data_IF_303828621372
#
_entry.id   IF_303828621372
#
_cell.length_a   1.000
_cell.length_b   1.000
_cell.length_c   1.000
_cell.angle_alpha   90.00
_cell.angle_beta   90.00
_cell.angle_gamma   90.00
#
_symmetry.space_group_name_H-M   'P 1'
#
loop_
_entity.id
_entity.type
_entity.pdbx_description
1 polymer ?
#
# COMPACT_ATOMS: atom_id res chain seq x y z
N UNK A 1 -16.80 17.23 11.24
CA UNK A 1 -16.96 17.13 10.35
C UNK A 1 -17.56 17.26 9.02
N UNK A 2 -17.45 18.00 8.19
CA UNK A 2 -17.90 18.72 6.75
C UNK A 2 -18.17 17.60 5.81
N UNK A 3 -19.65 17.47 5.35
CA UNK A 3 -19.87 16.53 4.41
C UNK A 3 -20.20 17.47 3.17
N UNK A 4 -19.54 17.00 2.26
CA UNK A 4 -19.71 17.41 1.08
C UNK A 4 -20.94 16.48 -0.18
N UNK A 5 -21.44 16.92 -1.22
CA UNK A 5 -22.20 16.72 -1.67
C UNK A 5 -21.45 16.27 -3.19
N UNK A 6 -21.59 15.25 -3.79
CA UNK A 6 -21.09 14.89 -4.56
C UNK A 6 -22.15 14.66 -5.64
N UNK A 7 -22.23 14.96 -6.99
CA UNK A 7 -23.36 14.42 -7.88
C UNK A 7 -22.39 13.16 -9.19
N UNK A 8 -22.86 11.75 -9.15
CA UNK A 8 -22.48 11.15 -10.20
C UNK A 8 -23.68 10.59 -11.23
N UNK A 9 -23.36 10.34 -12.41
CA UNK A 9 -23.31 9.81 -13.28
C UNK A 9 -23.82 8.25 -13.29
N UNK A 10 -24.46 7.63 -13.09
CA UNK A 10 -24.32 5.99 -12.96
C UNK A 10 -25.46 5.46 -14.07
N UNK A 11 -25.22 4.44 -14.51
CA UNK A 11 -25.53 3.71 -15.59
C UNK A 11 -26.89 3.17 -14.88
N UNK A 12 -27.82 3.25 -15.85
CA UNK A 12 -29.22 2.58 -15.21
C UNK A 12 -29.38 1.03 -14.57
N UNK A 13 -28.74 0.06 -15.02
CA UNK A 13 -28.28 -1.12 -14.65
C UNK A 13 -27.64 -1.00 -13.11
N UNK A 14 -26.68 -0.17 -12.83
CA UNK A 14 -26.32 0.10 -11.52
C UNK A 14 -27.13 0.95 -10.32
N UNK A 15 -27.60 1.80 -10.67
CA UNK A 15 -28.62 2.52 -10.26
C UNK A 15 -29.94 1.90 -9.67
N UNK A 16 -30.86 0.84 -10.66
CA UNK A 16 -31.50 0.11 -10.18
C UNK A 16 -30.87 -1.20 -9.23
N UNK A 17 -29.68 -1.49 -9.60
CA UNK A 17 -29.34 -2.76 -8.52
C UNK A 17 -29.12 -1.79 -6.98
N UNK A 18 -28.60 -0.26 -6.84
CA UNK A 18 -28.85 -0.10 -5.39
C UNK A 18 -30.31 -0.03 -5.02
N UNK A 19 -31.02 0.55 -5.88
CA UNK A 19 -32.09 0.54 -5.65
C UNK A 19 -32.71 -0.79 -5.17
N UNK A 20 -32.91 -2.04 -5.63
CA UNK A 20 -33.46 -2.89 -5.12
C UNK A 20 -32.81 -3.58 -4.22
N UNK A 21 -31.13 -3.21 -3.86
CA UNK A 21 -30.82 -3.46 -2.66
C UNK A 21 -31.13 -2.83 -1.34
N UNK A 22 -31.37 -1.36 -1.58
CA UNK A 22 -31.67 -0.48 -0.34
C UNK A 22 -33.03 -1.03 -0.19
N UNK A 23 -34.15 -1.13 -0.66
CA UNK A 23 -35.31 -1.71 -0.44
C UNK A 23 -35.29 -2.99 0.18
N UNK A 24 -34.50 -4.21 -0.01
CA UNK A 24 -34.51 -5.01 0.68
C UNK A 24 -33.55 -4.61 1.93
N UNK A 25 -32.76 -4.24 2.21
CA UNK A 25 -32.01 -3.91 3.44
C UNK A 25 -32.85 -2.61 4.08
N UNK A 26 -33.45 -1.74 3.53
CA UNK A 26 -34.23 -1.06 4.12
C UNK A 26 -33.96 0.08 4.25
N UNK A 27 -32.66 0.10 3.64
CA UNK A 27 -31.55 1.53 3.98
C UNK A 27 -32.50 2.47 3.17
N UNK A 28 -31.95 4.23 3.30
CA UNK A 28 -31.80 5.18 2.20
C UNK A 28 -30.60 4.75 1.36
N UNK A 29 -30.73 4.85 0.41
CA UNK A 29 -30.01 4.92 -1.46
C UNK A 29 -28.70 5.64 -0.65
N UNK A 30 -29.25 6.91 -0.51
CA UNK A 30 -27.80 7.47 -0.60
C UNK A 30 -27.02 6.78 1.00
N UNK A 31 -27.16 6.60 1.59
CA UNK A 31 -26.54 5.91 2.58
C UNK A 31 -25.97 4.54 2.06
N UNK A 32 -26.67 3.73 1.69
CA UNK A 32 -25.86 2.05 0.71
C UNK A 32 -24.66 3.13 -0.50
N UNK A 33 -25.29 4.23 -1.30
CA UNK A 33 -24.40 4.50 -2.07
C UNK A 33 -22.69 5.00 -1.48
N UNK A 34 -23.12 5.88 -0.19
CA UNK A 34 -21.89 6.37 0.05
C UNK A 34 -21.21 4.97 0.93
N UNK A 35 -21.76 4.21 1.02
CA UNK A 35 -20.90 2.87 2.08
C UNK A 35 -20.52 2.19 0.88
N UNK A 36 -20.96 1.96 -0.05
CA UNK A 36 -20.24 1.47 -1.43
C UNK A 36 -19.39 2.11 -1.76
N UNK A 37 -18.83 3.38 -1.89
CA UNK A 37 -18.15 4.23 -2.10
C UNK A 37 -17.21 4.05 -1.59
N UNK A 38 -17.15 4.33 -0.11
CA UNK A 38 -15.84 3.89 0.97
C UNK A 38 -15.70 2.82 1.31
N UNK A 39 -16.02 1.59 0.54
CA UNK A 39 -15.99 0.84 1.32
C UNK A 39 -14.89 -0.02 -0.16
N UNK A 40 -15.10 1.18 -1.50
CA UNK A 40 -14.13 0.57 -2.34
C UNK A 40 -13.06 1.86 -2.80
N UNK A 41 -12.94 2.79 -1.67
CA UNK A 41 -11.79 3.78 -1.86
C UNK A 41 -10.77 3.22 -2.05
N UNK A 42 -9.26 3.51 -2.91
CA UNK A 42 -7.88 2.71 -2.52
C UNK A 42 -7.48 3.49 -1.27
N UNK A 43 -6.10 2.40 -1.02
CA UNK A 43 -5.52 2.57 0.22
C UNK A 43 -5.06 4.00 0.32
N UNK A 44 -5.40 4.33 1.66
CA UNK A 44 -4.81 6.07 1.77
C UNK A 44 -3.40 6.16 2.45
N UNK A 45 -2.41 6.84 1.82
CA UNK A 45 -1.24 6.94 2.00
C UNK A 45 -1.18 7.60 3.00
N UNK A 46 -2.44 8.28 3.65
CA UNK A 46 -2.03 9.05 4.82
C UNK A 46 -1.17 9.00 6.01
N UNK A 47 -1.12 7.84 6.34
CA UNK A 47 -0.48 6.67 7.46
C UNK A 47 1.23 7.11 7.46
N UNK A 48 1.47 6.99 6.10
CA UNK A 48 2.89 6.78 5.15
C UNK A 48 4.20 8.32 5.77
N UNK A 49 4.91 8.21 5.84
CA UNK A 49 5.67 9.80 6.04
C UNK A 49 5.29 10.47 4.82
N UNK A 50 5.39 11.97 5.15
CA UNK A 50 5.37 12.82 3.75
C UNK A 50 5.88 12.57 2.67
N UNK A 51 7.47 12.63 2.88
CA UNK A 51 8.63 11.89 1.66
C UNK A 51 8.05 11.23 0.72
N UNK A 52 7.13 9.82 1.17
CA UNK A 52 6.94 8.78 0.42
C UNK A 52 5.09 9.14 0.05
N UNK A 53 4.04 9.89 0.50
CA UNK A 53 3.57 9.81 0.08
C UNK A 53 2.87 10.34 -1.15
N UNK A 54 3.72 11.12 -2.11
CA UNK A 54 3.51 11.33 -3.27
C UNK A 54 3.67 10.25 -4.19
N UNK A 55 4.79 9.62 -4.09
CA UNK A 55 5.34 8.33 -4.73
C UNK A 55 4.18 7.09 -4.91
N UNK A 56 3.65 7.06 -3.33
CA UNK A 56 2.45 5.87 -3.28
C UNK A 56 1.14 6.68 -4.22
N UNK A 57 1.28 7.93 -4.15
CA UNK A 57 -0.14 8.15 -4.83
C UNK A 57 0.30 8.07 -6.03
N UNK A 58 1.16 8.01 -6.93
CA UNK A 58 1.76 7.93 -8.20
C UNK A 58 1.49 6.89 -8.34
N UNK A 59 1.82 5.48 -7.26
CA UNK A 59 1.72 4.34 -7.82
C UNK A 59 0.05 3.71 -7.81
N UNK A 60 -0.76 4.10 -7.51
CA UNK A 60 -1.99 4.10 -7.75
C UNK A 60 -2.58 3.91 -9.07
N UNK A 61 -1.84 4.77 -9.81
CA UNK A 61 -1.96 4.89 -11.06
C UNK A 61 -0.65 4.04 -12.09
N UNK A 62 -0.28 3.16 -11.49
CA UNK A 62 0.85 2.32 -12.18
C UNK A 62 -0.30 0.95 -12.80
N UNK A 63 0.32 0.16 -13.52
CA UNK A 63 -0.36 -0.87 -14.31
C UNK A 63 -0.22 -1.98 -13.42
N UNK A 64 -0.67 -2.99 -13.44
CA UNK A 64 -0.23 -4.26 -12.65
C UNK A 64 0.51 -4.91 -12.55
N UNK A 65 1.19 -4.68 -14.00
CA UNK A 65 2.61 -5.24 -14.13
C UNK A 65 3.82 -4.61 -13.32
N UNK A 66 3.92 -3.22 -13.30
CA UNK A 66 4.44 -2.54 -13.02
C UNK A 66 4.10 -2.77 -11.38
N UNK A 67 2.97 -2.49 -10.37
CA UNK A 67 2.57 -2.86 -8.89
C UNK A 67 3.65 -4.13 -8.56
N UNK A 68 3.41 -5.59 -9.42
CA UNK A 68 4.13 -6.67 -9.36
C UNK A 68 5.01 -6.38 -9.42
N UNK A 69 6.04 -6.12 -10.18
CA UNK A 69 7.42 -6.01 -10.21
C UNK A 69 7.96 -5.06 -8.80
N UNK A 70 7.17 -4.23 -8.49
CA UNK A 70 7.24 -3.26 -6.86
C UNK A 70 7.71 -4.09 -5.86
N UNK A 71 5.95 -5.04 -6.07
CA UNK A 71 5.34 -5.78 -4.93
C UNK A 71 6.75 -7.33 -4.50
N UNK A 72 7.05 -7.78 -5.23
CA UNK A 72 7.88 -8.64 -5.64
C UNK A 72 9.66 -8.47 -5.47
N UNK A 73 9.86 -7.05 -5.53
CA UNK A 73 11.02 -6.72 -5.30
C UNK A 73 12.11 -6.87 -3.75
N UNK A 74 13.00 -7.46 -4.38
CA UNK A 74 13.86 -8.11 -2.96
C UNK A 74 14.86 -6.73 -2.63
N UNK A 75 15.69 -6.73 -1.26
CA UNK A 75 17.14 -6.14 -0.75
C UNK A 75 17.88 -7.16 -1.68
N UNK A 76 19.22 -6.62 -2.05
CA UNK A 76 20.07 -6.75 -2.81
C UNK A 76 20.70 -8.01 -1.74
N UNK A 77 21.13 -9.06 -1.93
CA UNK A 77 21.85 -9.59 -1.49
C UNK A 77 23.29 -9.47 -0.55
N UNK A 78 23.80 -8.14 -1.56
CA UNK A 78 24.74 -7.45 -0.97
C UNK A 78 24.52 -6.56 0.05
N UNK A 79 23.28 -5.86 0.01
CA UNK A 79 22.89 -4.31 1.15
C UNK A 79 23.06 -5.21 2.31
N UNK A 80 22.11 -6.83 2.38
CA UNK A 80 21.99 -7.48 3.16
C UNK A 80 23.57 -8.18 4.17
N UNK A 81 23.98 -8.59 3.64
CA UNK A 81 25.23 -8.93 4.14
C UNK A 81 26.31 -7.43 4.75
N UNK A 82 26.15 -6.74 3.89
CA UNK A 82 26.56 -5.22 4.44
C UNK A 82 25.78 -5.20 5.59
N UNK A 83 24.53 -4.81 5.88
CA UNK A 83 23.20 -4.91 7.36
C UNK A 83 23.92 -5.78 8.24
N UNK A 84 24.10 -7.23 8.01
CA UNK A 84 24.62 -8.13 8.72
C UNK A 84 26.15 -8.17 9.48
N UNK A 85 26.92 -7.89 9.08
CA UNK A 85 28.58 -7.50 9.30
C UNK A 85 28.48 -6.22 9.64
N UNK A 86 27.65 -5.06 9.57
CA UNK A 86 27.28 -3.83 10.37
C UNK A 86 26.92 -4.29 12.22
N UNK A 87 25.75 -4.85 12.11
CA UNK A 87 25.30 -5.80 13.18
C UNK A 87 26.11 -6.16 14.30
N UNK A 88 27.12 -6.97 13.58
CA UNK A 88 27.88 -7.71 14.34
C UNK A 88 29.08 -6.98 15.11
N UNK A 89 29.11 -5.82 14.14
CA UNK A 89 30.28 -4.48 14.66
C UNK A 89 29.56 -3.39 15.33
N UNK A 90 28.34 -3.40 15.37
CA UNK A 90 27.74 -2.64 16.46
C UNK A 90 27.78 -3.52 18.09
N UNK A 91 27.55 -4.64 18.11
CA UNK A 91 27.56 -5.68 19.11
C UNK A 91 28.52 -5.87 19.69
N UNK A 92 29.72 -5.32 18.88
CA UNK A 92 31.25 -5.61 19.43
C UNK A 92 31.71 -3.74 19.89
N UNK A 93 31.10 -3.20 20.01
CA UNK A 93 31.17 -1.77 20.22
C UNK A 93 32.57 -1.15 19.20
N UNK A 94 32.96 -2.00 18.24
CA UNK A 94 33.27 -1.64 17.19
C UNK A 94 33.02 -1.28 15.66
N UNK A 95 32.10 -0.52 15.99
CA UNK A 95 31.45 0.38 15.17
C UNK A 95 31.97 1.83 14.99
N UNK A 96 32.41 2.18 13.82
CA UNK A 96 32.93 3.74 13.60
C UNK A 96 31.60 4.31 13.58
N UNK A 97 31.62 5.93 13.50
CA UNK A 97 30.65 7.20 13.62
C UNK A 97 30.31 6.60 11.93
N UNK A 98 31.14 6.99 10.86
CA UNK A 98 30.62 6.65 9.70
C UNK A 98 29.31 5.40 9.46
N UNK A 99 30.43 4.01 9.89
CA UNK A 99 29.44 2.85 9.70
C UNK A 99 28.25 2.77 10.57
N UNK A 100 27.73 3.15 11.87
CA UNK A 100 27.03 3.89 12.14
C UNK A 100 25.63 4.62 11.19
N UNK A 101 25.90 5.34 10.39
CA UNK A 101 25.42 6.37 9.78
C UNK A 101 25.11 5.10 8.44
N UNK A 102 25.87 4.84 7.91
CA UNK A 102 25.60 3.99 6.62
C UNK A 102 24.18 2.43 7.22
N UNK A 103 24.84 2.26 8.48
CA UNK A 103 23.58 1.00 9.18
C UNK A 103 22.49 1.97 8.75
N UNK A 104 21.95 2.89 9.25
CA UNK A 104 20.81 3.89 9.75
C UNK A 104 20.01 3.81 8.03
N UNK A 105 21.13 4.17 7.18
CA UNK A 105 20.56 4.69 5.96
C UNK A 105 20.27 3.23 5.15
N UNK A 106 21.16 2.15 5.46
CA UNK A 106 20.77 0.90 4.90
C UNK A 106 19.56 0.32 5.49
N UNK A 107 19.16 0.66 6.65
CA UNK A 107 17.62 0.36 7.53
C UNK A 107 16.52 1.21 6.96
N UNK A 108 16.71 2.48 6.78
CA UNK A 108 15.57 3.57 5.97
C UNK A 108 15.42 3.03 4.74
N UNK A 109 16.33 2.78 3.97
CA UNK A 109 16.22 1.77 2.80
C UNK A 109 15.36 0.58 2.21
N UNK A 110 15.85 -0.54 3.65
CA UNK A 110 14.84 -1.36 3.89
C UNK A 110 13.74 -1.18 3.96
N UNK A 111 12.80 -0.09 5.15
CA UNK A 111 12.26 0.05 5.54
C UNK A 111 10.65 0.68 4.21
N UNK A 112 11.85 1.42 3.69
CA UNK A 112 11.21 2.39 1.95
C UNK A 112 10.82 1.46 0.97
N UNK A 113 11.44 0.74 0.99
CA UNK A 113 11.17 -0.44 0.06
C UNK A 113 10.14 -1.41 0.96
N UNK A 114 9.94 -2.00 1.92
CA UNK A 114 9.05 -2.66 2.30
C UNK A 114 7.62 -1.97 2.63
N UNK A 115 7.39 -0.60 2.92
CA UNK A 115 6.58 -0.02 2.87
C UNK A 115 5.78 0.41 1.06
N UNK A 116 6.62 0.23 0.52
CA UNK A 116 6.06 0.48 -1.16
C UNK A 116 6.10 -1.34 -1.32
N UNK A 117 6.45 -2.15 -1.42
CA UNK A 117 5.52 -3.65 -1.30
C UNK A 117 4.54 -3.80 -0.77
N UNK A 118 4.41 -3.49 0.63
CA UNK A 118 2.71 -3.17 1.26
C UNK A 118 1.79 -2.77 0.56
N UNK A 119 2.25 -1.45 0.11
CA UNK A 119 1.80 -0.38 -0.75
C UNK A 119 1.01 -1.01 -2.40
N UNK A 120 1.96 -1.66 -2.75
CA UNK A 120 1.84 -2.24 -4.08
C UNK A 120 0.80 -3.50 -4.11
N UNK A 121 0.88 -3.89 -2.82
CA UNK A 121 -0.18 -5.42 -2.10
C UNK A 121 -1.64 -5.04 -2.08
N UNK A 122 -1.50 -3.67 -1.41
CA UNK A 122 -2.78 -2.82 -1.04
C UNK A 122 -3.31 -2.68 -2.21
N UNK A 123 -2.68 -1.96 -3.30
CA UNK A 123 -3.29 -1.31 -4.55
C UNK A 123 -3.74 -2.87 -5.38
N UNK A 124 -2.81 -3.20 -4.82
CA UNK A 124 -3.59 -5.13 -5.92
C UNK A 124 -4.75 -5.74 -5.75
N UNK A 125 -4.82 -5.60 -4.68
CA UNK A 125 -5.94 -6.06 -3.83
C UNK A 125 -6.91 -5.10 -4.09
N UNK A 126 -7.01 -4.42 -4.03
CA UNK A 126 -8.27 -2.89 -4.27
C UNK A 126 -8.82 -3.18 -5.57
N UNK A 127 -7.48 -3.99 -6.49
CA UNK A 127 -8.07 -3.78 -8.02
C UNK A 127 -8.42 -5.40 -8.59
N UNK A 128 -8.54 -6.28 -6.87
CA UNK A 128 -9.31 -7.30 -7.49
C UNK A 128 -8.62 -8.73 -7.83
N UNK A 129 -6.85 -8.09 -7.57
CA UNK A 129 -5.72 -9.04 -7.70
C UNK A 129 -5.58 -10.17 -6.38
N UNK A 130 -5.39 -11.36 -6.73
CA UNK A 130 -5.28 -12.41 -5.89
C UNK A 130 -4.13 -11.89 -5.26
N UNK A 131 -3.79 -11.87 -4.14
CA UNK A 131 -2.64 -11.63 -3.50
C UNK A 131 -2.02 -13.34 -3.34
N UNK A 132 -0.51 -13.47 -3.22
CA UNK A 132 0.12 -14.63 -3.13
C UNK A 132 -0.23 -15.28 -1.72
N UNK A 133 -0.01 -15.93 -0.99
CA UNK A 133 -0.11 -16.83 0.33
C UNK A 133 1.24 -16.26 0.55
N UNK A 134 1.49 -16.54 1.82
CA UNK A 134 2.51 -16.31 2.27
C UNK A 134 3.82 -17.14 2.03
N UNK A 135 3.55 -18.36 1.62
CA UNK A 135 4.48 -19.13 1.26
C UNK A 135 4.65 -19.18 -0.49
N UNK A 136 4.28 -18.18 -1.25
CA UNK A 136 4.04 -18.15 -2.10
C UNK A 136 5.00 -16.50 -2.56
N UNK A 137 5.08 -15.34 -1.71
CA UNK A 137 5.69 -14.73 -1.90
C UNK A 137 7.27 -14.99 -1.51
N UNK A 138 8.51 -14.10 -2.49
CA UNK A 138 9.65 -14.59 -2.38
C UNK A 138 10.45 -14.00 -1.14
N UNK A 139 11.03 -14.84 -0.75
CA UNK A 139 11.59 -14.52 0.25
C UNK A 139 12.93 -13.90 0.42
#
# INVERSE_FOLDING_TARGET
MATQRVTVELSDPVFQQLVRIAEATSQPLEVLAAQSITSNLPPSPDNAPPEMQAELIIMQTLSIDELLEIAQAQVKSEQQARHTALLEKNQTNEISPEERQELSELRSSVDRLMLRKAYAWAVLRWRGHRIPSLTELPV
#
